data_IF_664102266149
#
_entry.id   IF_664102266149
#
_cell.length_a   1.000
_cell.length_b   1.000
_cell.length_c   1.000
_cell.angle_alpha   90.00
_cell.angle_beta   90.00
_cell.angle_gamma   90.00
#
_symmetry.space_group_name_H-M   'P 1'
#
loop_
_entity.id
_entity.type
_entity.pdbx_description
1 polymer ?
#
# COMPACT_ATOMS: atom_id res chain seq x y z
N UNK A 1 -35.71 -27.50 -9.23
CA UNK A 1 -35.32 -26.31 -8.29
C UNK A 1 -36.33 -25.33 -8.09
N UNK A 2 -36.92 -25.50 -6.54
CA UNK A 2 -37.22 -23.85 -6.65
C UNK A 2 -36.47 -23.07 -6.25
N UNK A 3 -37.21 -21.62 -6.65
CA UNK A 3 -36.95 -20.52 -6.27
C UNK A 3 -35.57 -20.34 -4.81
N UNK A 4 -36.32 -21.25 -3.92
CA UNK A 4 -35.45 -20.91 -2.65
C UNK A 4 -34.01 -21.52 -3.01
N UNK A 5 -33.87 -22.84 -3.39
CA UNK A 5 -32.72 -23.51 -3.79
C UNK A 5 -31.62 -22.73 -4.55
N UNK A 6 -31.96 -22.17 -5.30
CA UNK A 6 -31.02 -21.32 -5.87
C UNK A 6 -30.11 -19.81 -5.42
N UNK A 7 -31.32 -19.15 -4.30
CA UNK A 7 -30.61 -18.63 -3.56
C UNK A 7 -29.63 -19.24 -2.71
N UNK A 8 -29.99 -19.73 -2.05
CA UNK A 8 -29.38 -20.50 -0.97
C UNK A 8 -27.65 -20.96 -1.40
N UNK A 9 -27.77 -21.16 -2.67
CA UNK A 9 -26.65 -21.58 -3.60
C UNK A 9 -26.20 -20.50 -3.91
N UNK A 10 -26.23 -19.22 -4.46
CA UNK A 10 -25.72 -18.37 -4.62
C UNK A 10 -25.31 -17.55 -2.70
N UNK A 11 -25.63 -17.36 -2.18
CA UNK A 11 -25.79 -17.46 -0.97
C UNK A 11 -24.04 -17.86 -0.04
N UNK A 12 -23.91 -19.08 -0.12
CA UNK A 12 -22.62 -19.73 -0.39
C UNK A 12 -21.76 -19.40 -1.50
N UNK A 13 -22.02 -19.13 -2.60
CA UNK A 13 -20.95 -19.21 -3.79
C UNK A 13 -20.43 -17.55 -2.82
N UNK A 14 -21.19 -16.60 -2.79
CA UNK A 14 -20.61 -15.03 -1.94
C UNK A 14 -20.04 -15.50 -0.83
N UNK A 15 -20.26 -15.91 0.15
CA UNK A 15 -19.50 -16.53 1.06
C UNK A 15 -17.96 -17.44 0.64
N UNK A 16 -17.80 -18.23 -0.18
CA UNK A 16 -16.80 -18.79 -0.87
C UNK A 16 -15.83 -17.48 -1.36
N UNK A 17 -16.61 -16.51 -2.25
CA UNK A 17 -15.92 -15.64 -2.85
C UNK A 17 -15.27 -15.28 -2.08
N UNK A 18 -15.96 -14.11 -1.17
CA UNK A 18 -15.72 -13.36 -0.05
C UNK A 18 -13.99 -13.86 0.36
N UNK A 19 -14.20 -15.39 1.31
CA UNK A 19 -12.82 -16.08 1.42
C UNK A 19 -11.93 -16.08 0.33
N UNK A 20 -12.11 -15.93 -0.64
CA UNK A 20 -11.14 -16.09 -1.81
C UNK A 20 -10.44 -14.74 -2.06
N UNK A 21 -11.41 -14.06 -2.04
CA UNK A 21 -10.40 -12.57 -2.14
C UNK A 21 -10.00 -12.09 -0.80
N UNK A 22 -10.13 -12.23 0.35
CA UNK A 22 -9.22 -12.09 1.29
C UNK A 22 -8.30 -12.76 1.64
N UNK A 23 -8.12 -13.92 1.26
CA UNK A 23 -7.28 -14.96 1.12
C UNK A 23 -6.16 -14.40 -0.07
N UNK A 24 -6.62 -14.07 -1.26
CA UNK A 24 -5.69 -13.15 -2.41
C UNK A 24 -5.15 -12.14 -1.56
N UNK A 25 -5.90 -11.37 -0.89
CA UNK A 25 -5.20 -10.01 -0.66
C UNK A 25 -3.60 -10.10 0.43
N UNK A 26 -4.67 -11.47 1.46
CA UNK A 26 -3.15 -11.73 2.49
C UNK A 26 -1.77 -12.54 1.36
N UNK A 27 -2.40 -12.89 0.15
CA UNK A 27 -0.75 -13.81 -0.54
C UNK A 27 -0.29 -12.47 -1.61
N UNK A 28 -1.00 -11.73 -1.66
CA UNK A 28 -0.33 -10.40 -2.45
C UNK A 28 0.58 -9.66 -1.59
N UNK A 29 0.06 -9.23 -0.25
CA UNK A 29 0.57 -8.84 1.12
C UNK A 29 2.36 -9.42 0.99
N UNK A 30 2.02 -10.96 1.08
CA UNK A 30 3.18 -11.63 1.02
C UNK A 30 4.27 -11.49 0.42
N UNK A 31 3.71 -11.79 -0.97
CA UNK A 31 4.47 -11.23 -1.84
C UNK A 31 5.27 -10.29 -2.38
N UNK A 32 4.58 -8.96 -2.03
CA UNK A 32 4.86 -7.55 -1.61
C UNK A 32 5.83 -7.29 -0.66
N UNK A 33 5.74 -7.95 0.26
CA UNK A 33 6.59 -7.64 1.22
C UNK A 33 8.41 -8.90 1.15
N UNK A 34 8.05 -10.02 0.49
CA UNK A 34 8.89 -10.59 -0.18
C UNK A 34 9.72 -10.01 -1.27
N UNK A 35 9.35 -9.86 -2.17
CA UNK A 35 9.96 -8.71 -3.35
C UNK A 35 10.52 -7.38 -2.45
N UNK A 36 9.85 -6.83 -1.90
CA UNK A 36 10.39 -5.46 -0.98
C UNK A 36 11.50 -5.50 -0.17
N UNK A 37 11.58 -6.57 0.39
CA UNK A 37 12.85 -7.22 1.36
C UNK A 37 13.94 -7.29 0.78
N UNK A 38 13.70 -8.39 -0.77
CA UNK A 38 14.66 -8.66 -1.69
C UNK A 38 15.46 -7.95 -2.27
N UNK A 39 14.75 -6.90 -2.55
CA UNK A 39 15.17 -5.39 -3.32
C UNK A 39 16.32 -4.62 -2.16
N UNK A 40 15.41 -4.41 -1.05
CA UNK A 40 15.86 -3.53 -0.19
C UNK A 40 17.69 -4.47 0.12
N UNK A 41 17.33 -5.34 0.37
CA UNK A 41 18.80 -6.46 0.98
C UNK A 41 20.18 -6.36 -0.46
N UNK A 42 19.08 -6.22 -1.65
CA UNK A 42 20.44 -6.05 -2.87
C UNK A 42 20.57 -4.93 -3.03
N UNK A 43 20.12 -4.05 -3.22
CA UNK A 43 20.36 -2.72 -3.02
C UNK A 43 21.08 -2.17 -2.05
N UNK A 44 20.80 -2.07 -0.86
CA UNK A 44 21.39 -1.70 0.37
C UNK A 44 22.34 -2.67 1.03
N UNK A 45 22.53 -3.95 0.73
CA UNK A 45 23.42 -4.99 1.86
C UNK A 45 24.72 -4.17 1.84
N UNK A 46 25.49 -4.74 2.51
CA UNK A 46 27.60 -3.96 2.17
C UNK A 46 27.79 -4.27 1.70
N UNK A 47 28.01 -5.62 1.20
CA UNK A 47 28.59 -6.31 0.46
C UNK A 47 28.60 -6.43 -1.39
N UNK A 48 27.50 -5.56 -1.43
CA UNK A 48 26.92 -5.86 -3.13
C UNK A 48 27.67 -4.84 -4.19
N UNK A 49 28.29 -5.41 -4.68
CA UNK A 49 28.85 -4.47 -5.83
C UNK A 49 28.38 -4.15 -6.96
N UNK A 50 26.91 -3.67 -7.00
CA UNK A 50 25.77 -3.22 -8.01
C UNK A 50 26.99 -2.35 -9.03
N UNK A 51 26.69 -1.98 -9.80
CA UNK A 51 26.86 -0.49 -10.09
C UNK A 51 25.89 0.13 -9.90
N UNK A 52 26.11 1.81 -9.99
CA UNK A 52 25.00 2.62 -9.83
C UNK A 52 24.08 3.32 -10.77
N UNK A 53 23.77 2.53 -11.63
CA UNK A 53 23.12 2.39 -12.56
C UNK A 53 22.53 1.48 -12.21
N UNK A 54 22.51 0.16 -11.94
CA UNK A 54 21.69 -1.06 -12.01
C UNK A 54 20.72 -1.02 -10.30
N UNK A 55 22.01 -0.01 -9.33
CA UNK A 55 20.65 0.57 -8.26
C UNK A 55 19.77 1.74 -8.27
N UNK A 56 20.01 2.34 -9.08
CA UNK A 56 18.48 3.20 -9.53
C UNK A 56 17.72 2.75 -10.18
N UNK A 57 18.24 1.82 -11.24
CA UNK A 57 17.30 0.79 -11.95
C UNK A 57 16.47 0.00 -11.00
N UNK A 58 16.60 -0.97 -10.17
CA UNK A 58 15.86 -1.56 -8.96
C UNK A 58 15.05 -0.83 -8.39
N UNK A 59 15.63 0.70 -7.87
CA UNK A 59 14.96 1.42 -7.17
C UNK A 59 13.85 1.99 -8.01
N UNK A 60 13.65 1.81 -9.21
CA UNK A 60 12.45 2.57 -10.21
C UNK A 60 11.41 1.32 -10.38
N UNK A 61 12.52 -0.11 -10.14
CA UNK A 61 11.38 -1.06 -10.07
C UNK A 61 10.59 -1.58 -8.77
N UNK A 62 11.12 -1.17 -7.99
CA UNK A 62 10.44 -1.13 -7.28
C UNK A 62 9.36 -0.16 -6.01
N UNK A 63 9.80 1.32 -7.30
CA UNK A 63 8.67 2.60 -7.17
C UNK A 63 7.58 2.32 -8.08
N UNK A 64 7.84 1.39 -8.92
CA UNK A 64 6.65 1.07 -10.14
C UNK A 64 6.08 -0.38 -8.97
N UNK A 65 6.52 -1.30 -8.76
CA UNK A 65 5.30 -2.40 -8.36
C UNK A 65 4.86 -1.91 -7.08
N UNK A 66 5.20 -1.35 -5.86
CA UNK A 66 4.49 -0.76 -4.74
C UNK A 66 3.13 -0.46 -5.25
N UNK A 67 2.86 0.58 -6.20
CA UNK A 67 1.42 0.91 -6.81
C UNK A 67 0.73 -0.24 -7.38
N UNK A 68 1.53 -0.99 -8.13
CA UNK A 68 1.08 -1.84 -9.08
C UNK A 68 0.01 -2.71 -7.88
N UNK A 69 1.07 -3.40 -6.76
CA UNK A 69 0.26 -4.19 -5.72
C UNK A 69 -1.10 -3.31 -5.28
N UNK A 70 -0.75 -1.88 -4.59
CA UNK A 70 -1.74 -0.85 -4.59
C UNK A 70 -2.93 -1.38 -4.93
N UNK A 71 -2.90 -1.04 -6.59
CA UNK A 71 -4.12 -1.59 -7.09
C UNK A 71 -4.65 -2.56 -7.20
N UNK A 72 -3.94 -3.77 -7.05
CA UNK A 72 -4.23 -5.06 -6.50
C UNK A 72 -5.19 -5.20 -5.60
N UNK A 73 -4.80 -4.49 -4.54
CA UNK A 73 -5.45 -4.62 -3.16
C UNK A 73 -7.11 -4.14 -3.33
N UNK A 74 -6.57 -2.39 -3.89
CA UNK A 74 -8.12 -1.89 -4.08
C UNK A 74 -9.13 -2.84 -5.04
N UNK A 75 -8.66 -3.32 -5.91
CA UNK A 75 -9.92 -4.04 -7.00
C UNK A 75 -9.97 -5.10 -6.25
N UNK A 76 -9.25 -6.05 -5.09
CA UNK A 76 -10.08 -7.37 -4.25
C UNK A 76 -10.66 -6.80 -3.41
N UNK A 77 -10.68 -5.58 -2.71
CA UNK A 77 -11.63 -4.88 -1.81
C UNK A 77 -12.57 -4.70 -2.03
N UNK A 78 -13.14 -4.32 -3.54
CA UNK A 78 -13.66 -3.51 -4.11
C UNK A 78 -14.55 -4.68 -4.62
N UNK A 79 -14.19 -5.84 -4.74
CA UNK A 79 -15.23 -7.52 -5.43
C UNK A 79 -15.45 -7.65 -3.76
N UNK A 80 -14.83 -7.90 -3.07
CA UNK A 80 -15.60 -8.29 -1.85
C UNK A 80 -16.21 -7.63 -1.56
N UNK A 81 -16.02 -6.18 -1.18
CA UNK A 81 -17.52 -5.31 -0.84
C UNK A 81 -18.63 -5.39 -1.66
N UNK A 82 -18.26 -5.82 -3.42
CA UNK A 82 -19.66 -5.86 -3.88
C UNK A 82 -20.08 -7.35 -3.87
N UNK A 83 -19.71 -8.48 -2.85
CA UNK A 83 -20.27 -9.88 -3.07
C UNK A 83 -20.78 -9.24 -1.24
N UNK A 84 -20.37 -8.97 -0.70
CA UNK A 84 -20.56 -8.62 0.82
C UNK A 84 -21.86 -7.56 0.58
N UNK A 85 -22.17 -6.75 -0.04
CA UNK A 85 -23.51 -6.40 0.04
C UNK A 85 -24.59 -6.89 -0.51
N UNK A 86 -24.35 -8.25 -1.63
CA UNK A 86 -25.29 -8.93 -2.38
C UNK A 86 -25.73 -9.75 -1.11
N UNK A 87 -24.61 -10.54 -0.50
CA UNK A 87 -25.07 -11.56 0.66
C UNK A 87 -26.12 -10.75 1.95
N UNK A 88 -25.79 -9.41 2.03
CA UNK A 88 -26.68 -8.96 2.76
C UNK A 88 -28.13 -8.51 2.23
N UNK A 89 -28.31 -8.29 1.16
CA UNK A 89 -29.55 -8.31 0.47
C UNK A 89 -30.29 -9.92 0.02
N UNK A 90 -29.71 -10.82 0.43
CA UNK A 90 -29.83 -12.42 0.42
C UNK A 90 -30.45 -12.56 1.84
N UNK A 91 -29.70 -11.68 3.02
CA UNK A 91 -29.88 -12.37 4.52
C UNK A 91 -31.09 -11.88 5.00
N UNK A 92 -31.60 -10.45 4.57
CA UNK A 92 -32.92 -9.79 4.27
C UNK A 92 -33.90 -10.40 4.13
N UNK A 93 -33.88 -11.02 3.04
CA UNK A 93 -35.19 -12.08 2.66
C UNK A 93 -34.97 -13.38 3.48
N UNK A 94 -33.91 -13.59 3.73
CA UNK A 94 -34.36 -15.17 4.83
C UNK A 94 -34.31 -14.64 6.12
N UNK A 95 -34.06 -13.75 6.87
CA UNK A 95 -34.02 -13.45 8.00
C UNK A 95 -32.76 -14.03 8.41
N UNK A 96 -32.00 -13.65 8.33
CA UNK A 96 -29.98 -14.32 8.06
C UNK A 96 -29.36 -12.99 8.74
N UNK A 97 -28.11 -13.32 9.77
CA UNK A 97 -27.77 -12.25 10.60
C UNK A 97 -26.60 -12.22 10.35
N UNK A 98 -25.35 -13.07 9.71
CA UNK A 98 -24.53 -13.43 9.82
C UNK A 98 -23.50 -11.67 9.20
N UNK A 99 -23.80 -11.51 8.08
CA UNK A 99 -23.06 -10.45 7.61
C UNK A 99 -23.93 -9.07 8.11
N UNK A 100 -25.00 -8.55 8.13
CA UNK A 100 -25.75 -7.41 8.35
C UNK A 100 -25.88 -7.15 9.99
N UNK A 101 -25.85 -8.32 10.39
CA UNK A 101 -25.33 -7.82 12.41
C UNK A 101 -23.91 -7.52 12.84
N UNK A 102 -22.83 -8.13 11.74
CA UNK A 102 -21.29 -7.75 11.78
C UNK A 102 -21.07 -6.20 12.54
N UNK A 103 -20.72 -5.98 13.39
CA UNK A 103 -19.78 -4.89 13.37
C UNK A 103 -18.60 -3.96 12.83
N UNK A 104 -18.56 -3.48 12.03
CA UNK A 104 -17.66 -2.88 11.23
C UNK A 104 -16.91 -1.92 12.31
N UNK A 105 -15.47 -2.07 12.69
CA UNK A 105 -14.57 -1.49 13.08
C UNK A 105 -14.06 -0.69 12.22
N UNK A 106 -14.15 0.58 12.46
CA UNK A 106 -13.90 1.85 10.91
C UNK A 106 -12.26 2.04 10.88
N UNK A 107 -11.89 2.19 12.43
CA UNK A 107 -10.43 2.80 12.08
C UNK A 107 -9.29 1.37 12.12
N UNK A 108 -9.56 0.01 13.07
CA UNK A 108 -8.88 -0.45 12.58
C UNK A 108 -9.42 -1.61 11.72
N UNK A 109 -9.84 -1.42 10.78
CA UNK A 109 -9.70 -1.87 9.88
C UNK A 109 -8.34 -2.57 8.78
N UNK A 110 -8.68 -4.12 8.38
CA UNK A 110 -7.43 -4.63 7.74
C UNK A 110 -7.06 -3.79 6.52
N UNK A 111 -7.91 -3.48 5.69
CA UNK A 111 -7.91 -2.52 4.80
C UNK A 111 -6.82 -1.13 5.18
N UNK A 112 -7.30 -0.62 6.04
CA UNK A 112 -6.64 0.64 6.42
C UNK A 112 -4.82 0.56 6.87
N UNK A 113 -4.90 -0.86 7.32
CA UNK A 113 -3.29 -1.28 7.89
C UNK A 113 -2.53 -2.01 6.63
N UNK A 114 -3.42 -2.39 5.27
CA UNK A 114 -2.28 -3.01 4.24
C UNK A 114 -2.53 -1.65 3.20
N UNK A 115 -3.22 -0.32 3.34
CA UNK A 115 -3.23 0.94 2.50
C UNK A 115 -1.76 1.74 3.36
N UNK A 116 -1.78 1.51 4.43
CA UNK A 116 -0.42 2.30 5.22
C UNK A 116 0.74 1.34 4.68
N UNK A 117 0.81 0.29 4.97
CA UNK A 117 2.04 -0.70 4.24
C UNK A 117 2.47 -0.22 2.99
N UNK A 118 1.40 0.00 1.55
CA UNK A 118 1.87 0.49 0.72
C UNK A 118 2.48 1.87 0.92
N UNK A 119 1.35 2.63 1.06
CA UNK A 119 1.70 4.26 1.14
C UNK A 119 3.06 4.31 2.16
N UNK A 120 3.60 3.43 2.86
CA UNK A 120 5.18 3.67 3.57
C UNK A 120 6.07 3.15 2.40
N UNK A 121 5.31 2.05 1.38
CA UNK A 121 6.39 1.54 0.80
C UNK A 121 6.28 2.45 -0.57
N UNK A 122 5.44 3.24 -0.91
CA UNK A 122 5.87 4.49 -1.85
C UNK A 122 6.78 5.47 -1.64
N UNK A 123 6.78 6.25 -0.42
CA UNK A 123 7.31 6.82 0.41
C UNK A 123 8.69 6.67 0.53
N UNK A 124 9.00 5.06 1.03
CA UNK A 124 10.07 4.36 1.07
C UNK A 124 10.87 4.85 -0.22
N UNK A 125 10.01 4.32 -1.32
CA UNK A 125 11.00 4.19 -2.45
C UNK A 125 10.73 5.56 -3.51
N UNK A 126 10.14 6.36 -3.15
CA UNK A 126 10.44 7.86 -3.32
C UNK A 126 11.18 8.91 -2.78
N UNK A 127 11.84 8.24 -1.82
CA UNK A 127 12.77 8.63 -1.20
C UNK A 127 14.13 8.28 -1.30
N UNK A 128 14.44 7.13 -1.49
CA UNK A 128 15.31 6.47 -2.12
C UNK A 128 15.95 6.71 -3.57
N UNK A 129 15.03 6.94 -4.47
CA UNK A 129 14.93 7.76 -5.88
C UNK A 129 15.38 9.04 -5.54
N UNK A 130 14.67 10.09 -5.03
CA UNK A 130 15.43 11.41 -4.51
C UNK A 130 16.47 11.71 -3.93
N UNK A 131 16.94 10.86 -2.88
CA UNK A 131 18.79 10.62 -2.55
C UNK A 131 19.50 10.63 -3.71
N UNK A 132 18.98 9.65 -4.18
CA UNK A 132 20.09 9.51 -5.61
C UNK A 132 19.83 10.10 -6.65
N UNK A 133 18.67 11.22 -6.69
CA UNK A 133 18.85 12.26 -7.98
C UNK A 133 19.59 13.54 -7.56
N UNK A 134 19.44 14.04 -6.13
CA UNK A 134 19.67 14.95 -5.65
C UNK A 134 21.27 14.79 -5.00
N UNK A 135 21.18 14.02 -4.72
CA UNK A 135 23.27 13.87 -3.89
C UNK A 135 24.27 14.62 -5.08
N UNK A 136 24.38 13.75 -6.33
CA UNK A 136 25.23 14.34 -7.35
C UNK A 136 24.82 15.87 -7.63
N UNK A 137 23.93 16.81 -7.80
CA UNK A 137 23.14 18.28 -7.81
C UNK A 137 23.60 18.90 -6.72
N UNK A 138 23.79 17.92 -5.21
CA UNK A 138 23.81 19.00 -3.81
C UNK A 138 25.41 19.23 -4.02
N UNK A 139 25.86 17.90 -4.37
CA UNK A 139 27.53 18.34 -4.22
C UNK A 139 28.29 18.83 -5.15
N UNK A 140 27.73 19.15 -6.33
CA UNK A 140 28.11 19.83 -7.21
C UNK A 140 28.11 20.99 -7.14
N UNK A 141 26.61 21.72 -6.30
CA UNK A 141 26.57 23.08 -5.53
C UNK A 141 27.33 23.34 -4.63
N UNK A 142 27.74 22.26 -3.74
CA UNK A 142 28.29 22.94 -2.38
C UNK A 142 29.62 22.51 -2.80
N UNK A 143 30.47 22.23 -3.80
CA UNK A 143 32.31 22.11 -3.98
C UNK A 143 32.72 23.56 -3.14
N UNK A 144 32.10 24.78 -3.70
CA UNK A 144 32.84 25.64 -3.14
C UNK A 144 32.24 26.83 -1.88
N UNK A 145 31.49 25.68 -1.30
CA UNK A 145 30.91 26.00 0.00
C UNK A 145 30.94 25.20 1.24
N UNK A 146 31.00 24.40 1.21
CA UNK A 146 31.47 23.04 2.11
C UNK A 146 32.46 22.80 2.71
N UNK A 147 33.25 23.69 3.16
CA UNK A 147 34.05 23.29 3.97
C UNK A 147 33.35 24.19 5.55
N UNK A 148 32.44 24.60 5.46
CA UNK A 148 32.01 24.91 6.82
C UNK A 148 30.38 24.31 7.26
N UNK A 149 29.70 23.81 6.72
CA UNK A 149 28.31 23.27 6.85
C UNK A 149 27.75 21.84 7.25
N UNK A 150 28.76 20.92 6.66
CA UNK A 150 28.14 19.85 5.99
C UNK A 150 27.14 18.70 6.88
N UNK A 151 27.17 18.93 8.61
CA UNK A 151 26.51 17.99 9.35
C UNK A 151 25.18 18.53 9.13
N UNK A 152 24.66 19.74 9.76
CA UNK A 152 23.45 20.45 9.75
C UNK A 152 22.46 20.22 8.88
N UNK A 153 22.79 20.47 7.71
CA UNK A 153 21.74 21.27 6.45
C UNK A 153 20.83 19.66 5.75
N UNK A 154 21.60 18.60 5.85
CA UNK A 154 21.23 17.09 5.78
C UNK A 154 20.21 16.73 6.16
N UNK A 155 20.32 16.79 7.54
CA UNK A 155 19.67 16.19 8.60
C UNK A 155 18.02 17.41 8.35
N UNK A 156 18.14 18.37 8.19
CA UNK A 156 17.08 19.63 7.96
C UNK A 156 16.66 19.30 6.78
N UNK A 157 17.25 18.65 5.31
CA UNK A 157 16.23 18.83 4.24
C UNK A 157 15.78 17.48 4.68
N UNK A 158 16.13 16.28 4.99
CA UNK A 158 15.34 15.13 4.91
C UNK A 158 14.17 15.25 6.48
N UNK A 159 13.90 15.80 7.31
CA UNK A 159 13.39 16.16 7.96
C UNK A 159 12.23 17.07 7.41
N UNK A 160 12.26 18.07 6.89
CA UNK A 160 11.46 18.67 6.20
C UNK A 160 10.86 17.83 4.61
N UNK A 161 11.51 17.15 4.09
CA UNK A 161 10.75 16.28 2.64
C UNK A 161 10.17 15.12 3.50
N UNK A 162 10.18 14.77 5.12
CA UNK A 162 9.33 13.68 5.89
C UNK A 162 8.50 14.79 5.59
N UNK A 163 8.60 15.56 7.05
CA UNK A 163 7.19 16.56 6.96
C UNK A 163 6.16 16.67 5.95
N UNK A 164 6.34 17.07 5.08
CA UNK A 164 5.86 17.31 3.18
C UNK A 164 5.39 15.91 3.11
N UNK A 165 6.03 14.64 3.30
CA UNK A 165 5.24 13.37 2.70
C UNK A 165 4.16 13.26 4.14
N UNK A 166 4.16 13.26 5.22
CA UNK A 166 3.32 13.31 6.18
C UNK A 166 2.03 14.20 5.68
N UNK A 167 2.48 15.44 5.36
CA UNK A 167 1.41 16.25 4.94
C UNK A 167 0.63 15.97 3.63
N UNK A 168 1.09 15.71 2.44
CA UNK A 168 0.59 14.80 1.61
C UNK A 168 -0.03 13.54 2.37
N UNK A 169 -0.02 12.87 2.74
CA UNK A 169 -0.55 11.61 3.77
C UNK A 169 -1.74 11.70 4.12
N UNK A 170 -1.76 13.06 5.61
CA UNK A 170 -2.68 13.56 6.21
C UNK A 170 -3.83 13.97 4.79
N UNK A 171 -3.31 14.63 4.46
CA UNK A 171 -4.36 14.95 2.91
C UNK A 171 -5.10 13.88 1.95
N UNK A 172 -4.60 13.12 1.92
CA UNK A 172 -5.19 12.13 1.07
C UNK A 172 -6.10 11.19 2.29
N UNK A 173 -5.55 11.12 3.70
CA UNK A 173 -6.62 10.36 4.29
C UNK A 173 -7.26 11.55 4.68
N UNK A 174 -7.63 12.78 4.98
CA UNK A 174 -8.84 13.48 4.73
C UNK A 174 -9.59 13.30 3.64
N UNK A 175 -9.04 13.02 2.54
CA UNK A 175 -9.68 12.65 1.23
C UNK A 175 -10.53 11.51 1.15
N UNK A 176 -9.97 10.98 1.76
CA UNK A 176 -10.49 9.36 1.66
C UNK A 176 -11.56 9.07 2.81
N UNK A 177 -11.32 9.90 4.01
CA UNK A 177 -12.44 9.46 4.94
C UNK A 177 -13.42 10.58 4.56
N UNK A 178 -13.17 11.72 3.81
CA UNK A 178 -14.75 12.53 2.83
C UNK A 178 -15.49 12.05 1.92
N UNK A 179 -14.34 10.75 1.47
CA UNK A 179 -15.51 9.85 0.89
C UNK A 179 -16.63 8.81 1.37
N UNK A 180 -15.76 8.17 2.44
CA UNK A 180 -16.37 7.46 3.06
C UNK A 180 -17.86 7.52 4.43
N UNK A 181 -18.35 8.81 3.82
CA UNK A 181 -19.13 9.93 4.55
C UNK A 181 -20.42 10.13 3.36
#
# INVERSE_FOLDING_TARGET
MTNGDTFREEYKELGNNMRHYANMRFATLTVFIAITSGLVLFIFGRDNALSPNMKTFLKIIGGLITPAFLLMEERSVDYWHSFKRRAIELEKLWCFNQYTGAKSAKIFAATNATRLVYAVGIVFWLTALLKELIAPCIVELTRPCLIALKDKFFFALQLFVILLLLGTLICLLIKVIKHLK
#
